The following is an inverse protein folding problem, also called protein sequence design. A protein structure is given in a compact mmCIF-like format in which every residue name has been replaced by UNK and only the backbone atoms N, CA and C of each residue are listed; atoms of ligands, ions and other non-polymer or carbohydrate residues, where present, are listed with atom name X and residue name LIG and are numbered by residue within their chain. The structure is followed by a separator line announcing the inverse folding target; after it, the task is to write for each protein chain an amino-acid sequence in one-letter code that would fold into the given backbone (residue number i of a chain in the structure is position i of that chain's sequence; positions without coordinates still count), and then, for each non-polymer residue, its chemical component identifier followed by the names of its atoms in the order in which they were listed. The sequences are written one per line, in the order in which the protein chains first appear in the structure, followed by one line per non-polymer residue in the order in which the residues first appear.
data_IF_531587725221
#
_entry.id   IF_531587725221
#
_cell.length_a   1.000
_cell.length_b   1.000
_cell.length_c   1.000
_cell.angle_alpha   90.00
_cell.angle_beta   90.00
_cell.angle_gamma   90.00
#
_symmetry.space_group_name_H-M   'P 1'
#
loop_
_entity.id
_entity.type
_entity.pdbx_description
1 polymer ?
#
# COMPACT_ATOMS: atom_id res chain seq x y z
N UNK A 1 6.81 11.27 8.59
CA UNK A 1 7.22 10.09 9.23
C UNK A 1 8.59 8.93 8.76
N UNK A 2 9.00 8.63 9.90
CA UNK A 2 10.78 7.99 9.73
C UNK A 2 10.39 6.45 9.66
N UNK A 3 11.81 5.80 9.38
CA UNK A 3 11.97 4.29 8.46
C UNK A 3 11.29 3.45 9.75
N UNK A 4 11.91 3.86 11.03
CA UNK A 4 11.12 2.54 12.21
C UNK A 4 10.04 2.56 12.21
N UNK A 5 9.08 3.90 12.35
CA UNK A 5 7.50 4.14 12.03
C UNK A 5 6.85 3.05 10.87
N UNK A 6 7.53 3.09 9.92
CA UNK A 6 7.58 2.31 8.53
C UNK A 6 7.59 0.66 8.96
N UNK A 7 8.75 0.76 9.76
CA UNK A 7 8.92 -1.00 10.13
C UNK A 7 8.07 -1.27 11.15
N UNK A 8 7.59 -0.95 11.98
CA UNK A 8 6.78 -1.27 12.74
C UNK A 8 5.34 -1.15 12.34
N UNK A 9 4.71 -0.65 11.05
CA UNK A 9 3.73 -0.84 10.52
C UNK A 9 3.64 -2.37 9.62
N UNK A 10 4.65 -2.34 9.20
CA UNK A 10 5.09 -3.74 8.37
C UNK A 10 4.96 -4.78 9.25
N UNK A 11 5.56 -4.74 10.83
CA UNK A 11 5.98 -5.86 11.55
C UNK A 11 4.33 -6.29 12.52
N UNK A 12 3.36 -5.02 12.28
CA UNK A 12 2.21 -5.07 12.58
C UNK A 12 1.51 -6.00 11.63
N UNK A 13 1.45 -6.00 10.89
CA UNK A 13 0.78 -6.62 9.34
C UNK A 13 1.66 -8.21 9.41
N UNK A 14 2.58 -8.59 9.76
CA UNK A 14 3.14 -9.43 9.88
C UNK A 14 2.82 -10.38 10.90
N UNK A 15 2.57 -9.68 11.68
CA UNK A 15 2.01 -10.51 13.15
C UNK A 15 0.52 -11.03 13.20
N UNK A 16 0.02 -10.51 12.64
CA UNK A 16 -1.68 -10.72 11.52
C UNK A 16 -1.74 -12.17 10.72
N UNK A 17 -0.29 -11.99 9.96
CA UNK A 17 -0.41 -13.26 9.08
C UNK A 17 0.19 -13.16 7.66
N UNK A 18 0.06 -11.83 7.62
CA UNK A 18 0.77 -11.11 6.34
C UNK A 18 2.00 -10.80 5.93
N UNK A 19 3.09 -11.67 5.59
CA UNK A 19 4.59 -11.37 5.00
C UNK A 19 4.64 -10.80 4.41
N UNK A 20 5.69 -9.67 3.58
CA UNK A 20 5.41 -9.56 2.37
C UNK A 20 7.34 -10.77 1.89
N UNK A 21 6.32 -11.17 0.55
CA UNK A 21 7.03 -12.32 0.20
C UNK A 21 8.59 -12.13 -0.65
N UNK A 22 8.59 -10.92 -1.09
CA UNK A 22 10.27 -9.88 -1.09
C UNK A 22 10.00 -8.67 -0.45
N UNK A 23 10.97 -8.29 0.27
CA UNK A 23 11.32 -6.79 0.58
C UNK A 23 12.76 -5.81 0.49
N UNK A 24 13.26 -5.08 0.01
CA UNK A 24 14.03 -4.28 0.07
C UNK A 24 13.73 -2.84 0.48
N UNK A 25 15.29 -3.00 0.81
CA UNK A 25 15.33 -1.02 1.51
C UNK A 25 17.03 -0.70 1.00
N UNK A 26 16.79 0.04 0.30
CA UNK A 26 17.97 0.79 -0.45
C UNK A 26 17.77 2.19 -0.28
N UNK A 27 18.94 3.00 0.83
CA UNK A 27 18.63 4.47 1.02
C UNK A 27 17.35 4.47 1.48
N UNK A 28 16.76 5.73 0.79
CA UNK A 28 15.53 5.86 1.46
C UNK A 28 13.75 5.03 1.04
N UNK A 29 14.45 4.08 0.07
CA UNK A 29 13.04 3.28 -0.67
C UNK A 29 13.43 2.07 -0.07
N UNK A 30 12.10 1.86 0.14
CA UNK A 30 11.40 0.67 0.62
C UNK A 30 10.09 -0.19 -0.57
N UNK A 31 10.76 -1.45 -1.25
CA UNK A 31 9.98 -1.77 -1.58
C UNK A 31 9.45 -3.05 -1.14
N UNK A 32 7.91 -3.38 -1.10
CA UNK A 32 7.39 -4.87 -0.34
C UNK A 32 6.60 -5.19 -1.76
N UNK A 33 6.87 -6.65 -1.70
CA UNK A 33 5.93 -7.06 -1.88
C UNK A 33 5.24 -8.66 -1.63
N UNK A 34 4.10 -8.36 -2.04
CA UNK A 34 3.05 -9.33 -1.04
C UNK A 34 2.47 -10.38 -1.95
N UNK A 35 3.02 -10.03 -3.31
CA UNK A 35 2.64 -11.54 -4.49
C UNK A 35 1.42 -10.90 -5.46
N UNK A 36 -0.01 -10.48 -4.96
CA UNK A 36 -0.91 -9.69 -5.83
C UNK A 36 -0.73 -8.26 -5.50
N UNK A 37 -0.16 -7.49 -4.06
CA UNK A 37 -0.01 -6.12 -4.17
C UNK A 37 1.21 -5.94 -3.36
N UNK A 38 1.82 -4.82 -4.47
CA UNK A 38 3.10 -3.89 -4.37
C UNK A 38 3.02 -3.15 -3.45
N UNK A 39 3.94 -2.38 -2.94
CA UNK A 39 4.29 -1.13 -1.89
C UNK A 39 5.54 -0.67 -2.57
N UNK A 40 5.69 0.45 -3.00
CA UNK A 40 7.01 1.28 -2.94
C UNK A 40 6.75 2.79 -1.66
N UNK A 41 7.76 2.92 -1.00
CA UNK A 41 7.69 3.78 0.20
C UNK A 41 9.09 4.41 -0.34
N UNK A 42 8.99 5.78 -0.52
CA UNK A 42 9.89 6.34 -0.81
C UNK A 42 9.94 7.83 0.15
N UNK A 43 10.94 8.47 0.79
CA UNK A 43 10.92 9.94 1.36
C UNK A 43 11.57 10.73 0.53
N UNK A 44 10.85 11.63 0.22
CA UNK A 44 11.00 13.28 -0.33
C UNK A 44 11.10 14.02 0.72
N UNK A 45 11.64 14.60 0.93
CA UNK A 45 12.42 15.46 2.12
C UNK A 45 11.48 14.63 3.61
N UNK A 46 10.69 15.51 3.94
CA UNK A 46 9.99 14.99 5.51
C UNK A 46 8.70 13.84 4.89
N UNK A 47 8.73 14.00 3.59
CA UNK A 47 7.10 13.92 2.89
C UNK A 47 7.27 12.24 2.53
N UNK A 48 6.52 11.57 3.36
CA UNK A 48 6.40 9.87 2.55
C UNK A 48 5.79 9.57 1.76
N UNK A 49 6.31 9.02 1.04
CA UNK A 49 5.14 8.95 -0.93
C UNK A 49 5.00 7.20 -0.91
N UNK A 50 3.65 6.71 -0.40
CA UNK A 50 3.72 5.40 -1.08
C UNK A 50 2.47 5.18 -2.33
N UNK A 51 3.98 4.37 -3.16
CA UNK A 51 2.54 4.22 -4.39
C UNK A 51 2.30 2.34 -4.32
N UNK A 52 1.40 2.43 -4.78
CA UNK A 52 0.74 1.14 -4.17
C UNK A 52 0.13 0.46 -5.63
N UNK A 53 0.75 -0.94 -5.98
CA UNK A 53 -0.59 -1.82 -6.80
C UNK A 53 -0.88 -2.46 -6.11
N UNK A 54 -2.43 -2.88 -6.99
CA UNK A 54 -3.71 -3.69 -6.60
C UNK A 54 -3.45 -4.82 -7.84
N UNK A 55 -3.44 -6.15 -7.75
CA UNK A 55 -3.80 -6.79 -8.71
C UNK A 55 -5.61 -7.13 -8.50
N UNK A 56 -6.15 -7.03 -9.12
CA UNK A 56 -7.60 -7.56 -9.36
C UNK A 56 -7.86 -8.65 -9.97
N UNK A 57 -8.47 -9.59 -9.14
CA UNK A 57 -8.50 -10.77 -9.80
C UNK A 57 -9.94 -10.46 -10.09
N UNK A 58 -10.35 -11.80 -11.06
CA UNK A 58 -12.19 -12.13 -11.43
C UNK A 58 -12.96 -12.33 -10.74
N UNK A 59 -12.24 -12.72 -9.55
CA UNK A 59 -13.35 -12.87 -8.09
C UNK A 59 -13.39 -11.89 -6.97
N UNK A 60 -12.80 -10.70 -7.27
CA UNK A 60 -12.48 -9.35 -6.63
C UNK A 60 -13.44 -8.46 -7.16
N UNK A 61 -14.22 -8.54 -6.22
CA UNK A 61 -15.61 -7.51 -6.65
C UNK A 61 -15.04 -5.41 -6.25
N UNK A 62 -14.64 -5.26 -7.95
CA UNK A 62 -14.16 -3.65 -7.34
C UNK A 62 -15.86 -3.00 -7.53
N UNK A 63 -16.05 -2.59 -6.41
CA UNK A 63 -17.65 -1.70 -6.87
C UNK A 63 -17.54 -0.21 -6.39
N UNK A 64 -18.51 0.56 -5.91
CA UNK A 64 -18.32 1.75 -5.52
C UNK A 64 -17.94 2.38 -4.10
N UNK A 65 -18.04 1.35 -3.21
CA UNK A 65 -17.50 1.34 -2.41
C UNK A 65 -15.70 1.59 -2.29
N UNK A 66 -15.11 0.64 -3.38
CA UNK A 66 -13.70 1.29 -3.13
C UNK A 66 -13.63 2.27 -4.01
N UNK A 67 -14.21 2.88 -5.32
CA UNK A 67 -14.23 4.18 -5.81
C UNK A 67 -14.44 5.21 -4.91
N UNK A 68 -15.09 5.38 -3.98
CA UNK A 68 -15.44 5.82 -2.59
C UNK A 68 -13.98 5.93 -1.77
N UNK A 69 -13.66 4.72 -1.44
CA UNK A 69 -12.64 4.73 -0.32
C UNK A 69 -11.44 5.46 -1.03
N UNK A 70 -10.73 4.75 -2.55
CA UNK A 70 -9.71 5.50 -3.02
C UNK A 70 -9.97 6.91 -3.63
N UNK A 71 -10.91 7.55 -3.56
CA UNK A 71 -11.24 8.96 -3.27
C UNK A 71 -11.07 9.74 -2.23
N UNK A 72 -11.01 9.12 -1.12
CA UNK A 72 -11.16 9.92 0.26
C UNK A 72 -9.21 9.62 0.41
N UNK A 73 -8.38 8.69 -0.13
CA UNK A 73 -7.41 8.67 0.28
C UNK A 73 -6.32 9.47 -0.64
N UNK A 74 -6.42 9.05 -2.30
CA UNK A 74 -5.79 9.53 -3.17
C UNK A 74 -6.35 10.59 -4.10
N UNK A 75 -5.99 11.52 -4.94
CA UNK A 75 -6.83 12.12 -6.08
C UNK A 75 -6.11 11.76 -7.55
N UNK A 76 -5.50 10.46 -7.50
CA UNK A 76 -4.69 10.13 -8.48
C UNK A 76 -4.47 8.50 -8.63
N UNK A 77 -5.82 7.85 -8.42
CA UNK A 77 -5.57 6.38 -8.63
C UNK A 77 -6.20 6.30 -10.32
N UNK A 78 -5.97 4.89 -11.19
CA UNK A 78 -5.92 4.48 -12.06
C UNK A 78 -5.76 3.17 -12.00
N UNK A 79 -6.73 2.52 -13.25
CA UNK A 79 -6.59 0.72 -13.07
C UNK A 79 -6.07 0.38 -15.20
N UNK A 80 -5.03 0.12 -15.03
CA UNK A 80 -4.13 -0.20 -16.09
C UNK A 80 -3.47 -2.21 -15.68
N UNK A 81 -3.86 -2.74 -16.33
CA UNK A 81 -3.64 -4.17 -16.90
C UNK A 81 -4.44 -5.04 -15.63
N UNK A 82 -5.61 -5.04 -15.67
CA UNK A 82 -6.10 -5.63 -14.27
C UNK A 82 -5.55 -5.12 -12.53
N UNK A 83 -4.47 -3.97 -12.82
CA UNK A 83 -4.21 -3.78 -11.51
C UNK A 83 -4.71 -1.96 -11.40
N UNK A 84 -5.21 -1.48 -10.00
CA UNK A 84 -5.19 -0.07 -9.54
C UNK A 84 -3.88 -0.49 -9.01
N UNK A 85 -3.70 1.01 -9.36
CA UNK A 85 -2.55 1.88 -9.11
C UNK A 85 -2.81 3.38 -8.57
N UNK A 86 -2.10 3.74 -7.73
CA UNK A 86 -2.31 4.95 -6.96
C UNK A 86 -1.04 4.87 -6.02
N UNK A 87 -1.50 6.44 -5.30
CA UNK A 87 0.45 7.01 -4.80
C UNK A 87 -1.07 7.85 -3.71
N UNK A 88 0.18 7.88 -2.51
CA UNK A 88 -0.58 8.49 -1.55
C UNK A 88 0.29 8.94 -0.21
N UNK A 89 -0.03 9.76 0.24
CA UNK A 89 0.81 10.44 1.37
C UNK A 89 0.66 10.10 2.70
N UNK A 90 0.68 9.41 3.66
CA UNK A 90 0.46 8.55 4.78
C UNK A 90 0.94 10.06 5.84
N UNK A 91 0.60 10.35 6.73
CA UNK A 91 1.09 11.15 8.17
C UNK A 91 1.25 10.11 9.34
N UNK A 92 0.47 9.35 9.50
CA UNK A 92 0.41 8.79 10.67
C UNK A 92 1.06 6.98 10.02
N UNK A 93 1.11 6.70 10.94
CA UNK A 93 1.43 4.96 10.82
C UNK A 93 0.10 4.36 11.00
N UNK A 94 -0.95 4.94 11.49
CA UNK A 94 -2.19 4.56 11.60
C UNK A 94 -3.02 4.63 9.82
N UNK A 95 -2.34 5.56 9.46
CA UNK A 95 -3.12 5.54 8.19
C UNK A 95 -2.58 4.84 6.69
N UNK A 96 -0.68 4.53 7.02
CA UNK A 96 -0.36 3.65 6.55
C UNK A 96 -0.88 2.53 6.62
N UNK A 97 -0.84 2.35 7.51
CA UNK A 97 -1.65 0.52 8.37
C UNK A 97 -2.54 0.57 7.69
N UNK A 98 -3.60 1.17 7.54
CA UNK A 98 -5.07 1.23 7.25
C UNK A 98 -5.12 1.28 5.50
N UNK A 99 -4.08 1.33 4.95
CA UNK A 99 -4.14 1.31 3.76
C UNK A 99 -3.36 0.16 2.99
N UNK A 100 -2.28 0.15 3.58
CA UNK A 100 -1.77 -0.98 3.14
C UNK A 100 -2.35 -2.65 3.82
N UNK A 101 -3.67 -2.22 4.44
CA UNK A 101 -4.61 -3.53 4.99
C UNK A 101 -5.83 -3.70 3.90
N UNK A 102 -6.27 -2.51 3.24
CA UNK A 102 -7.15 -2.12 2.60
C UNK A 102 -6.95 -3.05 0.98
N UNK A 103 -5.55 -2.79 0.93
CA UNK A 103 -5.10 -3.15 -0.56
C UNK A 103 -4.37 -4.76 -0.44
N UNK A 104 -3.78 -5.17 0.83
CA UNK A 104 -3.47 -6.52 0.90
C UNK A 104 -4.67 -7.33 0.71
N UNK A 105 -5.79 -7.22 1.51
CA UNK A 105 -7.52 -7.75 1.62
C UNK A 105 -8.06 -7.50 -0.22
N UNK A 106 -7.86 -6.29 -0.19
CA UNK A 106 -8.39 -6.48 -1.78
C UNK A 106 -7.94 -7.24 -2.74
N UNK A 107 -6.68 -7.49 -2.97
CA UNK A 107 -6.41 -8.41 -3.54
C UNK A 107 -6.36 -9.88 -3.63
N UNK A 108 -7.00 -10.41 -2.48
CA UNK A 108 -7.07 -11.60 -1.99
C UNK A 108 -7.76 -12.29 -3.00
#
# INVERSE_FOLDING_TARGET
MNTEQIEKVIESIAKSGYTPERKTHIDKHISLDYGRCKFTLNHKGDQLIVGVTIQISHYTAFDQGDVNYLNSITDDWFIYEQCINFSFKPKTEKELEEVMWYSIKSSQ
#
